data_IF_566069152154
#
_entry.id   IF_566069152154
#
_cell.length_a   1.000
_cell.length_b   1.000
_cell.length_c   1.000
_cell.angle_alpha   90.00
_cell.angle_beta   90.00
_cell.angle_gamma   90.00
#
_symmetry.space_group_name_H-M   'P 1'
#
loop_
_entity.id
_entity.type
_entity.pdbx_description
1 polymer ?
#
# COMPACT_ATOMS: atom_id res chain seq x y z
N UNK A 1 -5.90 18.39 12.77
CA UNK A 1 -5.55 16.41 12.57
C UNK A 1 -6.53 15.73 13.54
N UNK A 2 -7.38 15.60 12.95
CA UNK A 2 -8.86 15.22 13.68
C UNK A 2 -9.56 13.63 12.73
N UNK A 3 -9.08 13.40 11.87
CA UNK A 3 -9.96 12.67 10.90
C UNK A 3 -9.67 11.31 10.94
N UNK A 4 -10.69 10.51 11.20
CA UNK A 4 -10.19 9.54 11.61
C UNK A 4 -10.00 8.29 11.23
N UNK A 5 -8.96 7.40 11.51
CA UNK A 5 -8.23 6.26 10.44
C UNK A 5 -9.14 5.25 10.00
N UNK A 6 -9.10 5.32 9.21
CA UNK A 6 -9.60 4.28 7.71
C UNK A 6 -9.76 2.95 8.05
N UNK A 7 -10.93 2.27 8.34
CA UNK A 7 -10.95 0.90 8.95
C UNK A 7 -11.55 0.33 6.86
N UNK A 8 -10.09 -0.65 6.82
CA UNK A 8 -10.59 -1.63 5.91
C UNK A 8 -11.06 -3.07 5.80
N UNK A 9 -11.34 -3.35 7.38
CA UNK A 9 -11.91 -4.56 7.63
C UNK A 9 -12.67 -5.46 6.26
N UNK A 10 -13.64 -4.37 6.41
CA UNK A 10 -14.84 -5.13 5.58
C UNK A 10 -14.50 -5.03 4.05
N UNK A 11 -14.07 -4.15 3.53
CA UNK A 11 -13.43 -4.11 2.22
C UNK A 11 -12.35 -5.47 1.92
N UNK A 12 -11.71 -5.40 2.67
CA UNK A 12 -10.77 -6.70 2.81
C UNK A 12 -11.20 -7.93 2.89
N UNK A 13 -12.02 -8.44 3.77
CA UNK A 13 -13.06 -9.31 4.00
C UNK A 13 -13.44 -10.22 2.72
N UNK A 14 -14.30 -8.52 2.26
CA UNK A 14 -15.55 -8.93 0.95
C UNK A 14 -14.07 -9.62 -0.56
N UNK A 15 -13.43 -8.79 -0.46
CA UNK A 15 -11.91 -9.06 -1.08
C UNK A 15 -11.98 -10.77 -0.91
N UNK A 16 -11.08 -11.24 -0.02
CA UNK A 16 -10.80 -12.18 0.18
C UNK A 16 -11.87 -12.94 0.06
N UNK A 17 -13.04 -13.00 0.23
CA UNK A 17 -13.77 -13.85 0.30
C UNK A 17 -14.30 -14.19 -1.00
N UNK A 18 -14.17 -13.49 -2.39
CA UNK A 18 -14.39 -13.18 -3.62
C UNK A 18 -13.09 -13.98 -4.14
N UNK A 19 -11.85 -14.18 -3.78
CA UNK A 19 -11.02 -14.88 -4.22
C UNK A 19 -10.57 -15.66 -3.56
N UNK A 20 -11.11 -16.39 -2.59
CA UNK A 20 -10.98 -17.40 -1.85
C UNK A 20 -10.24 -18.64 -2.80
N UNK A 21 -10.97 -19.06 -3.66
CA UNK A 21 -10.30 -20.07 -4.61
C UNK A 21 -9.31 -19.98 -5.29
N UNK A 22 -8.99 -18.87 -6.11
CA UNK A 22 -8.64 -18.25 -7.29
C UNK A 22 -6.91 -17.93 -6.86
N UNK A 23 -6.53 -17.92 -5.43
CA UNK A 23 -5.32 -17.69 -4.61
C UNK A 23 -4.90 -16.04 -4.95
N UNK A 24 -5.95 -15.40 -5.23
CA UNK A 24 -5.82 -13.71 -6.19
C UNK A 24 -4.90 -12.91 -5.20
N UNK A 25 -5.03 -12.92 -3.95
CA UNK A 25 -4.11 -11.93 -3.04
C UNK A 25 -3.30 -12.96 -2.34
N UNK A 26 -1.93 -12.26 -2.87
CA UNK A 26 -1.02 -13.43 -2.12
C UNK A 26 0.16 -12.62 -0.88
N UNK A 27 -0.41 -11.36 -1.10
CA UNK A 27 -0.20 -10.45 0.51
C UNK A 27 -0.99 -9.11 0.46
N UNK A 28 -1.00 -8.91 1.89
CA UNK A 28 -1.54 -7.89 2.46
C UNK A 28 -0.80 -7.12 3.39
N UNK A 29 -0.66 -5.96 3.48
CA UNK A 29 -0.13 -4.78 4.95
C UNK A 29 -1.05 -3.94 5.25
N UNK A 30 -0.77 -3.24 6.21
CA UNK A 30 -1.65 -2.06 7.02
C UNK A 30 -0.42 -2.00 6.90
N UNK A 31 -0.50 -0.12 6.66
CA UNK A 31 0.59 0.77 6.62
C UNK A 31 0.42 1.77 8.15
N UNK A 32 1.33 1.30 8.62
CA UNK A 32 0.97 1.73 9.96
C UNK A 32 2.72 2.74 10.18
N UNK A 33 3.23 2.49 11.19
CA UNK A 33 4.73 2.71 11.84
C UNK A 33 5.83 1.72 11.08
N UNK A 34 6.70 3.21 10.53
CA UNK A 34 7.70 2.12 9.40
C UNK A 34 7.30 2.16 7.75
N UNK A 35 6.15 2.98 7.77
CA UNK A 35 5.62 3.43 6.35
C UNK A 35 5.89 2.18 5.21
N UNK A 36 5.94 2.10 4.14
CA UNK A 36 5.46 1.33 3.10
C UNK A 36 6.10 0.00 2.77
N UNK A 37 7.28 0.58 3.14
CA UNK A 37 8.16 0.25 3.25
C UNK A 37 9.06 -0.96 4.27
N UNK A 38 8.70 -0.30 5.78
CA UNK A 38 8.94 -1.29 6.68
C UNK A 38 7.42 -2.35 6.66
N UNK A 39 6.53 -1.99 6.18
CA UNK A 39 5.39 -2.97 6.69
C UNK A 39 5.20 -4.22 5.03
N UNK A 40 5.18 -3.38 3.96
CA UNK A 40 5.65 -4.66 3.01
C UNK A 40 6.49 -5.56 3.24
N UNK A 41 7.87 -5.13 3.54
CA UNK A 41 8.81 -6.46 3.80
C UNK A 41 8.45 -7.42 4.82
N UNK A 42 7.69 -7.53 5.41
CA UNK A 42 7.74 -8.60 6.43
C UNK A 42 6.43 -9.28 5.27
N UNK A 43 6.17 -9.10 4.63
CA UNK A 43 5.01 -10.04 4.04
C UNK A 43 5.47 -10.29 2.61
N UNK A 44 6.90 -9.84 2.39
CA UNK A 44 7.30 -10.42 0.70
C UNK A 44 7.62 -11.51 0.68
N UNK A 45 8.15 -12.03 0.00
CA UNK A 45 9.01 -13.23 0.01
C UNK A 45 10.06 -12.78 -0.80
N UNK A 46 11.44 -13.47 0.10
CA UNK A 46 12.86 -13.64 0.16
C UNK A 46 13.16 -13.25 -1.72
N UNK A 47 12.38 -14.15 -2.75
CA UNK A 47 13.02 -13.98 -4.07
C UNK A 47 12.18 -13.20 -5.18
N UNK A 48 11.89 -12.06 -4.23
CA UNK A 48 10.71 -11.28 -5.09
C UNK A 48 10.99 -9.78 -4.71
N UNK A 49 10.97 -8.75 -5.39
CA UNK A 49 11.29 -7.03 -4.91
C UNK A 49 9.69 -6.57 -5.51
N UNK A 50 9.50 -5.79 -4.45
CA UNK A 50 8.26 -4.53 -4.23
C UNK A 50 8.64 -3.64 -5.27
N UNK A 51 8.47 -3.26 -6.22
CA UNK A 51 9.13 -1.80 -6.80
C UNK A 51 7.31 -0.94 -6.98
N UNK A 52 7.81 -0.32 -5.73
CA UNK A 52 6.84 1.21 -5.53
C UNK A 52 7.43 2.55 -6.24
N UNK A 53 5.99 3.07 -7.00
CA UNK A 53 5.92 4.02 -7.79
C UNK A 53 5.30 5.10 -6.96
N UNK A 54 6.45 5.90 -6.16
CA UNK A 54 6.00 6.85 -5.08
C UNK A 54 5.17 7.93 -5.53
N UNK A 55 4.93 8.48 -6.69
CA UNK A 55 4.13 9.40 -8.09
C UNK A 55 2.89 9.10 -8.12
N UNK A 56 2.78 7.86 -7.92
CA UNK A 56 1.31 6.78 -8.39
C UNK A 56 0.05 7.00 -7.76
N UNK A 57 -0.07 8.17 -6.89
CA UNK A 57 -1.41 8.29 -5.62
C UNK A 57 -0.68 9.97 -5.60
N UNK A 58 -1.16 10.76 -5.41
CA UNK A 58 -1.77 12.46 -4.26
C UNK A 58 -1.12 11.86 -2.99
N UNK A 59 0.00 12.50 -2.33
CA UNK A 59 0.23 12.77 -1.34
C UNK A 59 -0.75 13.76 -0.75
N UNK A 60 -1.52 13.42 0.52
CA UNK A 60 -2.18 14.65 1.48
C UNK A 60 -1.46 15.57 1.82
N UNK A 61 -1.42 16.93 1.46
CA UNK A 61 -1.35 17.78 1.85
C UNK A 61 -0.51 17.86 3.11
N UNK A 62 -1.52 17.46 4.26
CA UNK A 62 -1.21 17.55 5.22
C UNK A 62 0.64 16.97 5.86
N UNK A 63 0.51 16.08 4.96
CA UNK A 63 2.76 15.36 5.18
C UNK A 63 3.38 16.48 4.30
N UNK A 64 2.62 17.03 3.65
CA UNK A 64 3.57 18.51 3.49
C UNK A 64 3.91 19.60 4.26
N UNK A 65 2.85 19.93 4.69
CA UNK A 65 2.92 20.54 5.82
C UNK A 65 3.54 20.19 7.41
N UNK A 66 3.74 19.30 7.47
CA UNK A 66 4.19 18.56 8.27
C UNK A 66 5.83 18.39 7.72
N UNK A 67 6.33 18.16 6.55
CA UNK A 67 7.58 18.10 6.11
C UNK A 67 8.33 19.54 6.32
N UNK A 68 7.71 20.96 5.62
CA UNK A 68 7.93 22.31 5.89
C UNK A 68 8.06 22.48 7.20
N UNK A 69 7.16 22.21 8.41
CA UNK A 69 7.65 22.39 9.44
C UNK A 69 7.90 22.17 10.15
N UNK A 70 8.26 20.89 10.54
CA UNK A 70 9.10 19.90 11.16
C UNK A 70 10.63 19.82 10.61
N UNK A 71 10.89 20.36 9.56
CA UNK A 71 12.10 20.53 8.54
C UNK A 71 12.49 19.42 8.27
N UNK A 72 11.56 17.89 8.50
CA UNK A 72 11.86 16.53 8.47
C UNK A 72 12.12 16.33 6.62
N UNK A 73 13.61 15.09 6.95
CA UNK A 73 13.76 14.84 5.44
C UNK A 73 12.83 13.76 4.91
N UNK A 74 12.86 13.76 3.61
CA UNK A 74 11.58 13.01 2.95
C UNK A 74 12.00 11.72 3.23
N UNK A 75 12.85 11.00 2.89
CA UNK A 75 13.28 9.69 3.81
C UNK A 75 12.46 9.43 5.25
N UNK A 76 12.81 10.26 6.09
CA UNK A 76 12.18 9.86 7.58
C UNK A 76 10.71 10.18 7.36
N UNK A 77 10.30 11.14 6.11
CA UNK A 77 9.12 11.08 6.34
C UNK A 77 8.38 9.90 5.74
N UNK A 78 8.59 9.58 5.17
CA UNK A 78 8.65 7.40 3.79
C UNK A 78 8.71 7.04 5.35
N UNK A 79 9.50 6.58 6.24
CA UNK A 79 9.97 5.72 7.21
C UNK A 79 8.83 5.92 8.38
N UNK A 80 8.49 7.31 8.15
CA UNK A 80 7.46 7.08 9.96
C UNK A 80 6.01 7.14 9.49
N UNK A 81 5.47 7.86 8.81
CA UNK A 81 4.21 8.56 7.52
C UNK A 81 3.88 7.20 6.82
N UNK A 82 2.63 7.18 6.56
CA UNK A 82 2.15 6.20 5.12
C UNK A 82 2.19 6.62 4.10
N UNK A 83 2.32 8.13 3.97
CA UNK A 83 2.39 9.29 3.04
C UNK A 83 0.86 9.14 2.29
N UNK A 84 -0.15 8.76 2.66
CA UNK A 84 -1.38 8.56 1.98
C UNK A 84 -2.20 7.56 1.70
N UNK A 85 -1.09 6.14 1.88
CA UNK A 85 -1.57 4.78 1.61
C UNK A 85 -2.06 3.95 2.81
N UNK A 86 -2.69 3.62 3.00
CA UNK A 86 -3.38 3.11 4.68
C UNK A 86 -2.83 1.47 4.67
N UNK A 87 -3.17 0.60 3.01
CA UNK A 87 -3.22 -0.74 3.08
C UNK A 87 -2.84 -0.85 1.72
N UNK A 88 -1.77 -1.93 1.82
CA UNK A 88 -1.52 -2.70 0.66
C UNK A 88 -2.00 -3.98 0.63
N UNK A 89 -2.63 -3.88 -0.91
CA UNK A 89 -2.93 -5.67 -1.52
C UNK A 89 -1.82 -5.82 -2.20
N UNK A 90 -1.19 -6.86 -2.28
CA UNK A 90 -0.32 -7.74 -3.56
C UNK A 90 -1.33 -8.56 -4.15
N UNK A 91 -1.43 -8.65 -5.50
CA UNK A 91 -2.29 -9.43 -6.10
C UNK A 91 -1.63 -10.03 -7.39
N UNK A 92 -2.35 -11.06 -8.17
CA UNK A 92 -2.01 -11.89 -9.18
C UNK A 92 -2.30 -10.36 -11.00
N UNK A 93 -1.27 -9.94 -11.46
CA UNK A 93 -1.32 -8.84 -12.65
C UNK A 93 -2.15 -9.30 -13.19
N UNK A 94 -3.00 -10.32 -14.03
CA UNK A 94 -4.27 -10.83 -14.46
C UNK A 94 -5.45 -10.77 -13.38
N UNK A 95 -6.13 -10.03 -12.22
CA UNK A 95 -6.57 -9.91 -11.18
C UNK A 95 -6.37 -8.26 -10.90
N UNK A 96 -5.47 -7.78 -11.34
CA UNK A 96 -5.04 -6.34 -10.66
C UNK A 96 -6.10 -5.51 -10.85
N UNK A 97 -6.90 -5.50 -12.00
CA UNK A 97 -8.11 -4.63 -12.22
C UNK A 97 -9.13 -4.81 -11.84
N UNK A 98 -9.78 -6.19 -11.86
CA UNK A 98 -10.44 -6.64 -11.17
C UNK A 98 -10.59 -6.31 -9.57
N UNK A 99 -9.27 -6.35 -8.98
CA UNK A 99 -9.25 -6.01 -7.72
C UNK A 99 -9.85 -4.76 -7.20
N UNK A 100 -8.68 -4.36 -8.21
CA UNK A 100 -9.49 -2.46 -7.65
C UNK A 100 -10.62 -1.82 -7.85
N UNK A 101 -11.12 -2.69 -8.86
CA UNK A 101 -12.87 -2.49 -9.13
C UNK A 101 -13.64 -3.04 -7.92
N UNK A 102 -13.47 -4.46 -7.32
CA UNK A 102 -14.07 -4.52 -6.24
C UNK A 102 -14.25 -3.91 -5.22
N UNK A 103 -12.85 -3.22 -4.59
CA UNK A 103 -12.37 -2.25 -3.56
C UNK A 103 -12.88 -1.35 -3.69
N UNK A 104 -12.89 -0.64 -4.75
CA UNK A 104 -13.82 0.61 -5.50
C UNK A 104 -15.06 0.71 -5.44
N UNK A 105 -15.92 -0.72 -5.60
CA UNK A 105 -16.96 -1.03 -5.10
C UNK A 105 -17.35 -0.96 -3.83
N UNK A 106 -16.27 -1.60 -3.08
CA UNK A 106 -16.47 -1.18 -1.38
C UNK A 106 -16.10 0.31 -0.42
N UNK A 107 -16.11 1.06 -1.79
CA UNK A 107 -16.34 2.24 -1.21
C UNK A 107 -14.53 3.20 -0.89
N UNK A 108 -13.69 2.06 -1.57
CA UNK A 108 -12.41 2.74 -1.20
C UNK A 108 -11.76 3.78 -2.51
N UNK A 109 -10.60 3.87 -2.26
CA UNK A 109 -9.94 4.93 -2.94
C UNK A 109 -9.07 4.01 -3.60
N UNK A 110 -8.42 3.19 -4.44
CA UNK A 110 -7.46 2.58 -5.22
C UNK A 110 -6.52 2.90 -6.35
N UNK A 111 -5.09 2.63 -5.53
CA UNK A 111 -4.40 3.35 -6.43
C UNK A 111 -3.38 1.81 -6.87
N UNK A 112 -3.35 1.66 -8.46
CA UNK A 112 -2.01 1.00 -8.32
C UNK A 112 -1.18 1.56 -8.68
N UNK A 113 -0.09 1.18 -7.31
CA UNK A 113 1.13 1.80 -6.36
C UNK A 113 2.42 1.19 -7.27
N UNK A 114 2.08 0.11 -7.78
CA UNK A 114 3.66 -0.82 -7.98
C UNK A 114 3.55 -2.05 -8.95
N UNK A 115 4.57 -2.68 -8.76
CA UNK A 115 4.49 -4.17 -9.18
C UNK A 115 5.57 -5.12 -8.19
N UNK A 116 5.21 -6.55 -8.48
CA UNK A 116 6.29 -7.40 -7.78
C UNK A 116 7.60 -8.02 -9.06
N UNK A 117 8.66 -7.84 -8.70
CA UNK A 117 9.45 -8.34 -9.75
C UNK A 117 9.97 -9.45 -8.94
N UNK A 118 10.83 -10.21 -9.78
CA UNK A 118 11.88 -11.30 -9.29
C UNK A 118 12.97 -10.57 -8.84
N UNK A 119 13.64 -11.00 -7.50
CA UNK A 119 14.60 -9.95 -6.91
C UNK A 119 14.86 -10.40 -5.29
N UNK A 120 15.37 -10.16 -4.96
CA UNK A 120 16.09 -10.46 -3.31
C UNK A 120 15.08 -9.98 -1.93
N UNK A 121 13.74 -9.94 -2.45
CA UNK A 121 13.32 -9.41 -0.91
C UNK A 121 13.29 -8.34 -0.76
N UNK A 122 13.15 -7.50 -1.32
CA UNK A 122 13.43 -5.92 -1.01
C UNK A 122 11.99 -5.12 -1.41
N UNK A 123 11.79 -4.12 -1.23
CA UNK A 123 10.88 -3.21 -1.02
C UNK A 123 11.44 -1.32 -1.69
N UNK A 124 11.44 -1.41 -3.15
CA UNK A 124 12.43 -0.11 -3.48
C UNK A 124 10.99 1.13 -3.73
N UNK A 125 11.41 1.71 -3.09
CA UNK A 125 10.50 2.97 -4.35
C UNK A 125 11.35 3.55 -4.92
N UNK A 126 10.58 4.31 -5.98
CA UNK A 126 10.83 4.79 -7.53
C UNK A 126 10.02 5.91 -7.96
#
# INVERSE_FOLDING_TARGET
>A
MLRPTRLYAESIVRLGRAYRVKKVVTAMAHITGGGIVGNLDRVLGEQVDAVIKTKAWPVPGIFRLLQERGRVEEAEMRRVFNMGIGYCVVVRPAFAEAAKRRLEQSGEQVYTIGKIVKGKGRVLEK
#
